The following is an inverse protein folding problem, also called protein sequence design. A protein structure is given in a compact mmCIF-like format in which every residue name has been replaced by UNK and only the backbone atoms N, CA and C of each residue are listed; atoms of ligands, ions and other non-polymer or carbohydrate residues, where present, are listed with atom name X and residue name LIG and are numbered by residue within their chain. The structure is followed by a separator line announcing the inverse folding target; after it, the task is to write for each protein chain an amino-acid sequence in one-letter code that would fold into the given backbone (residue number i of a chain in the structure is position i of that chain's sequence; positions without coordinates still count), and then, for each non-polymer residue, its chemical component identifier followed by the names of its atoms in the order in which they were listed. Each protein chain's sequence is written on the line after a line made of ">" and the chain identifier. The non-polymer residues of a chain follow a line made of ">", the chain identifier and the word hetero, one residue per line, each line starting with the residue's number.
data_IF_463966221963
#
_entry.id   IF_463966221963
#
_cell.length_a   1.000
_cell.length_b   1.000
_cell.length_c   1.000
_cell.angle_alpha   90.00
_cell.angle_beta   90.00
_cell.angle_gamma   90.00
#
_symmetry.space_group_name_H-M   'P 1'
#
loop_
_entity.id
_entity.type
_entity.pdbx_description
1 polymer ?
#
# COMPACT_ATOMS: atom_id res chain seq x y z
N UNK A 1 -45.88 20.19 -5.65
CA UNK A 1 -44.32 19.86 -6.28
C UNK A 1 -43.64 19.05 -5.45
N UNK A 2 -43.65 17.86 -5.31
CA UNK A 2 -43.06 16.97 -4.31
C UNK A 2 -41.79 16.43 -5.13
N UNK A 3 -40.47 17.00 -4.23
CA UNK A 3 -39.56 16.33 -4.63
C UNK A 3 -38.76 15.31 -3.88
N UNK A 4 -38.71 14.34 -5.26
CA UNK A 4 -38.48 13.01 -5.28
C UNK A 4 -36.99 12.74 -5.19
N UNK A 5 -36.37 12.79 -3.25
CA UNK A 5 -35.31 12.28 -3.04
C UNK A 5 -34.86 10.79 -3.99
N UNK A 6 -34.37 10.35 -4.14
CA UNK A 6 -33.68 9.54 -5.09
C UNK A 6 -32.40 9.14 -4.01
N UNK A 7 -32.87 7.84 -2.70
CA UNK A 7 -31.57 7.41 -2.77
C UNK A 7 -30.70 6.39 -3.34
N UNK A 8 -29.78 6.58 -3.48
CA UNK A 8 -28.66 6.14 -4.06
C UNK A 8 -27.60 5.23 -2.89
N UNK A 9 -28.50 4.00 -3.03
CA UNK A 9 -27.96 3.15 -1.82
C UNK A 9 -26.81 2.61 -2.66
N UNK A 10 -25.27 3.80 -2.21
CA UNK A 10 -24.22 2.73 -2.48
C UNK A 10 -24.07 1.58 -1.83
N UNK A 11 -24.03 0.33 -2.44
CA UNK A 11 -23.59 -1.32 -1.66
C UNK A 11 -22.20 -0.86 -1.82
N UNK A 12 -21.77 -0.85 -0.32
CA UNK A 12 -20.46 -0.65 -0.11
C UNK A 12 -20.19 -2.65 -0.11
N UNK A 13 -19.88 -3.62 -1.26
CA UNK A 13 -19.50 -5.13 -1.13
C UNK A 13 -18.29 -4.84 -0.39
N UNK A 14 -18.14 -5.40 1.15
CA UNK A 14 -17.12 -5.56 1.93
C UNK A 14 -16.60 -7.02 1.39
N UNK A 15 -15.86 -7.11 0.32
CA UNK A 15 -15.19 -8.24 0.35
C UNK A 15 -14.23 -8.59 1.19
N UNK A 16 -13.99 -10.06 1.54
CA UNK A 16 -13.60 -10.56 2.77
C UNK A 16 -12.39 -10.56 2.46
N UNK A 17 -11.69 -9.86 3.14
CA UNK A 17 -10.54 -9.58 3.00
C UNK A 17 -9.29 -10.97 3.54
N UNK A 18 -8.91 -11.49 2.69
CA UNK A 18 -7.70 -12.54 2.98
C UNK A 18 -7.26 -12.63 1.41
N UNK A 19 -5.88 -11.95 1.08
CA UNK A 19 -4.80 -12.47 0.66
C UNK A 19 -4.95 -13.10 -0.46
N UNK A 20 -4.94 -12.47 -1.94
CA UNK A 20 -4.84 -12.07 -3.22
C UNK A 20 -5.35 -11.39 -4.63
N UNK A 21 -5.22 -11.84 -5.19
CA UNK A 21 -5.77 -11.23 -6.99
C UNK A 21 -7.07 -11.02 -7.16
N UNK A 22 -8.38 -10.70 -7.54
CA UNK A 22 -9.63 -11.18 -8.20
C UNK A 22 -10.23 -10.17 -9.24
N UNK A 23 -11.16 -10.20 -9.40
CA UNK A 23 -12.23 -11.75 -9.29
C UNK A 23 -11.49 -12.99 -9.76
N UNK A 24 -12.02 -14.07 -9.68
CA UNK A 24 -11.51 -15.19 -10.41
C UNK A 24 -11.98 -14.89 -11.58
N UNK A 25 -11.16 -15.31 -12.87
CA UNK A 25 -10.84 -15.55 -14.47
C UNK A 25 -10.21 -16.07 -15.49
N UNK A 26 -11.12 -16.64 -16.24
CA UNK A 26 -9.99 -17.64 -16.97
C UNK A 26 -8.42 -16.79 -17.36
N UNK A 27 -7.74 -17.63 -17.25
CA UNK A 27 -6.48 -17.66 -17.33
C UNK A 27 -5.58 -18.02 -18.55
N UNK A 28 -4.78 -17.40 -19.19
CA UNK A 28 -4.39 -17.96 -20.54
C UNK A 28 -2.61 -17.97 -20.27
N UNK A 29 -2.30 -18.31 -21.55
CA UNK A 29 -0.52 -18.54 -21.71
C UNK A 29 -0.24 -17.30 -22.63
N UNK A 30 1.22 -17.10 -22.75
CA UNK A 30 2.25 -16.48 -24.07
C UNK A 30 1.73 -17.15 -25.30
N UNK A 31 1.60 -18.55 -25.03
CA UNK A 31 1.19 -19.31 -26.79
C UNK A 31 -0.14 -19.28 -26.74
N UNK A 32 -1.00 -19.32 -25.70
CA UNK A 32 -2.45 -19.23 -25.56
C UNK A 32 -3.35 -18.26 -25.23
N UNK A 33 -3.18 -17.31 -25.63
CA UNK A 33 -3.68 -15.07 -25.19
C UNK A 33 -4.69 -15.44 -25.42
N UNK A 34 -6.07 -14.79 -24.67
CA UNK A 34 -7.18 -14.57 -25.11
C UNK A 34 -7.56 -13.80 -26.02
N UNK A 35 -8.90 -14.77 -26.42
CA UNK A 35 -9.49 -13.80 -27.68
C UNK A 35 -10.17 -12.53 -27.64
N UNK A 36 -10.52 -12.29 -25.81
CA UNK A 36 -11.41 -10.91 -25.75
C UNK A 36 -10.20 -10.35 -24.62
N UNK A 37 -10.65 -9.10 -24.42
CA UNK A 37 -9.85 -8.18 -23.66
C UNK A 37 -10.52 -8.50 -21.87
N UNK A 38 -9.20 -9.28 -21.57
CA UNK A 38 -9.07 -9.19 -20.11
C UNK A 38 -7.51 -8.85 -19.61
N UNK A 39 -7.50 -8.56 -18.53
CA UNK A 39 -6.25 -7.69 -17.89
C UNK A 39 -5.41 -8.68 -17.30
N UNK A 40 -4.33 -9.03 -17.45
CA UNK A 40 -3.29 -9.76 -16.45
C UNK A 40 -3.31 -11.16 -16.37
N UNK A 41 -4.10 -11.58 -16.84
CA UNK A 41 -4.15 -12.79 -17.38
C UNK A 41 -3.59 -14.23 -17.86
N UNK A 42 -2.16 -13.51 -18.14
CA UNK A 42 -1.36 -14.68 -18.21
C UNK A 42 -0.33 -15.28 -17.18
N UNK A 43 -0.40 -16.62 -17.14
CA UNK A 43 0.63 -16.50 -15.92
C UNK A 43 2.01 -17.38 -16.43
N UNK A 44 2.48 -17.08 -17.71
CA UNK A 44 3.66 -17.76 -17.72
C UNK A 44 4.58 -16.31 -18.67
N UNK A 45 4.07 -15.33 -18.66
CA UNK A 45 5.07 -14.32 -18.85
C UNK A 45 6.78 -14.29 -18.71
N UNK A 46 7.72 -14.63 -19.55
CA UNK A 46 8.71 -14.95 -19.41
C UNK A 46 9.93 -13.59 -18.93
N UNK A 47 9.32 -12.53 -18.70
CA UNK A 47 9.83 -11.41 -18.01
C UNK A 47 8.64 -10.96 -17.06
N UNK A 48 7.72 -10.77 -16.71
CA UNK A 48 7.01 -10.50 -15.36
C UNK A 48 6.53 -11.71 -14.78
N UNK A 49 6.32 -13.22 -15.48
CA UNK A 49 5.92 -14.13 -14.75
C UNK A 49 4.55 -14.44 -14.57
N UNK A 50 3.92 -14.45 -13.58
CA UNK A 50 2.07 -14.90 -13.44
C UNK A 50 1.88 -13.43 -13.10
N UNK A 51 1.09 -13.17 -13.85
CA UNK A 51 0.46 -11.45 -14.46
C UNK A 51 -0.64 -11.23 -13.20
N UNK A 52 -1.10 -12.35 -13.23
CA UNK A 52 -1.96 -12.09 -11.82
C UNK A 52 -1.85 -11.55 -10.59
N UNK A 53 -0.39 -11.42 -10.05
CA UNK A 53 0.48 -10.68 -9.27
C UNK A 53 0.83 -9.39 -9.79
N UNK A 54 -0.11 -8.35 -9.92
CA UNK A 54 0.01 -7.22 -10.56
C UNK A 54 0.56 -6.26 -9.76
N UNK A 55 0.52 -6.05 -8.40
CA UNK A 55 0.80 -5.10 -7.30
C UNK A 55 1.85 -5.65 -6.59
N UNK A 56 3.02 -4.67 -6.53
CA UNK A 56 3.96 -5.16 -5.45
C UNK A 56 4.69 -4.08 -5.00
N UNK A 57 5.34 -4.10 -3.83
CA UNK A 57 6.04 -2.85 -2.96
C UNK A 57 7.69 -3.07 -3.11
N UNK A 58 8.36 -1.94 -3.40
CA UNK A 58 9.65 -2.51 -3.07
C UNK A 58 10.21 -0.99 -2.36
N UNK A 59 10.98 -0.76 -1.40
CA UNK A 59 11.91 -0.38 -0.81
C UNK A 59 12.89 0.55 -1.95
N UNK A 60 12.72 2.19 -0.99
CA UNK A 60 13.39 2.95 -2.11
C UNK A 60 15.19 3.22 -1.76
N UNK A 61 15.36 2.59 -0.99
CA UNK A 61 16.58 2.13 -0.31
C UNK A 61 17.68 1.16 -1.50
N UNK A 62 16.37 0.25 -2.11
CA UNK A 62 16.66 -0.70 -2.75
C UNK A 62 17.02 -0.25 -4.24
N UNK A 63 18.34 -0.28 -4.68
CA UNK A 63 18.39 0.41 -6.04
C UNK A 63 18.80 -0.60 -7.41
N UNK A 64 18.01 -2.11 -6.92
CA UNK A 64 18.34 -3.12 -7.61
C UNK A 64 16.75 -3.21 -8.64
N UNK A 65 17.26 -3.52 -10.12
CA UNK A 65 16.35 -3.29 -10.73
C UNK A 65 14.84 -4.41 -10.48
N UNK A 66 15.12 -5.29 -9.73
CA UNK A 66 14.28 -5.91 -8.73
C UNK A 66 14.02 -5.90 -7.48
N UNK A 67 13.20 -6.90 -6.83
CA UNK A 67 13.17 -6.71 -5.74
C UNK A 67 11.96 -6.12 -4.80
N UNK A 68 10.46 -6.25 -6.20
CA UNK A 68 9.41 -6.10 -5.77
C UNK A 68 9.41 -7.39 -5.08
N UNK A 69 7.78 -6.94 -3.76
CA UNK A 69 7.55 -8.22 -3.12
C UNK A 69 5.98 -7.58 -2.85
N UNK A 70 5.24 -8.86 -2.62
CA UNK A 70 3.51 -8.82 -2.14
C UNK A 70 4.02 -8.29 -0.99
N UNK A 71 5.02 -8.56 -0.49
CA UNK A 71 4.49 -8.28 1.24
C UNK A 71 6.38 -8.23 1.75
N UNK A 72 6.68 -7.03 2.14
CA UNK A 72 7.27 -5.87 2.89
C UNK A 72 7.44 -5.41 4.66
N UNK A 73 8.42 -6.25 5.00
CA UNK A 73 8.66 -5.74 6.09
C UNK A 73 9.37 -4.65 7.01
N UNK A 74 8.53 -3.84 6.97
CA UNK A 74 9.05 -2.18 7.69
C UNK A 74 9.45 -2.39 8.72
N UNK A 75 10.91 -2.12 9.12
CA UNK A 75 11.91 -1.63 10.21
C UNK A 75 12.12 -0.38 10.67
N UNK A 76 11.72 0.22 10.12
CA UNK A 76 12.33 2.19 10.20
C UNK A 76 11.18 2.86 9.09
N UNK A 77 10.87 3.94 9.67
CA UNK A 77 10.37 4.80 8.45
C UNK A 77 11.26 4.96 7.12
N UNK A 78 10.68 5.24 6.10
CA UNK A 78 11.06 5.58 5.22
C UNK A 78 10.34 5.36 3.61
N UNK A 79 11.10 5.63 2.70
CA UNK A 79 10.20 5.89 1.50
C UNK A 79 10.03 4.43 0.75
N UNK A 80 8.81 4.08 0.32
CA UNK A 80 9.23 3.06 -0.99
C UNK A 80 8.02 3.40 -2.02
N UNK A 81 8.34 2.11 -3.44
CA UNK A 81 7.19 2.22 -4.53
C UNK A 81 6.21 1.21 -4.45
N UNK A 82 5.36 1.60 -4.84
CA UNK A 82 4.25 0.78 -5.04
C UNK A 82 4.51 0.58 -6.61
N UNK A 83 4.11 -0.50 -6.94
CA UNK A 83 3.67 -0.79 -8.90
C UNK A 83 2.50 -1.50 -9.57
N UNK A 84 1.73 -1.14 -10.22
CA UNK A 84 1.12 -1.42 -10.83
C UNK A 84 1.51 -2.40 -11.95
N UNK A 85 1.48 -3.35 -12.63
CA UNK A 85 1.72 -3.86 -13.87
C UNK A 85 0.41 -4.19 -14.33
N UNK A 86 0.21 -3.72 -16.15
CA UNK A 86 -0.83 -3.86 -16.93
C UNK A 86 -0.44 -4.29 -17.82
N UNK A 87 -0.61 -5.56 -18.50
CA UNK A 87 -1.14 -5.95 -19.72
C UNK A 87 -2.49 -6.32 -20.35
N UNK A 88 -2.63 -6.05 -21.02
CA UNK A 88 -3.88 -6.79 -22.32
C UNK A 88 -3.87 -7.96 -22.70
N UNK A 89 -4.26 -8.75 -22.00
CA UNK A 89 -3.96 -10.39 -22.26
C UNK A 89 -4.59 -10.63 -23.58
N UNK A 90 -5.10 -10.02 -24.23
CA UNK A 90 -5.88 -10.40 -25.01
C UNK A 90 -4.91 -10.69 -26.22
N UNK A 91 -5.05 -11.70 -27.77
CA UNK A 91 -4.18 -11.76 -28.38
C UNK A 91 -3.83 -10.48 -29.53
N UNK A 92 -2.85 -10.26 -30.01
CA UNK A 92 -2.18 -8.98 -30.79
C UNK A 92 -2.63 -9.05 -32.20
N UNK A 93 -2.88 -10.48 -32.62
CA UNK A 93 -3.64 -10.36 -33.97
C UNK A 93 -5.40 -10.61 -34.33
N UNK A 94 -5.51 -10.06 -32.98
CA UNK A 94 -7.08 -9.35 -32.68
C UNK A 94 -7.03 -7.98 -32.49
N UNK A 95 -6.30 -7.10 -32.17
CA UNK A 95 -6.36 -6.22 -32.58
C UNK A 95 -7.08 -5.27 -30.63
N UNK A 96 -7.69 -6.18 -30.40
CA UNK A 96 -9.12 -5.74 -28.98
C UNK A 96 -8.42 -4.94 -27.94
N UNK A 97 -8.66 -3.49 -28.52
CA UNK A 97 -8.03 -2.09 -28.28
C UNK A 97 -9.50 -2.05 -26.44
N UNK A 98 -8.57 -2.15 -25.44
CA UNK A 98 -9.40 -2.17 -24.14
C UNK A 98 -10.41 -0.65 -24.09
N UNK A 99 -10.96 -0.46 -23.43
CA UNK A 99 -11.34 1.75 -24.09
C UNK A 99 -11.58 1.65 -22.34
N UNK A 100 -11.59 3.00 -21.97
CA UNK A 100 -11.56 4.20 -20.70
C UNK A 100 -11.11 3.29 -20.11
N UNK A 101 -9.66 2.69 -19.91
CA UNK A 101 -8.93 2.38 -19.18
C UNK A 101 -8.14 2.75 -18.09
N UNK A 102 -8.56 2.33 -17.01
CA UNK A 102 -8.25 3.08 -15.48
C UNK A 102 -7.57 2.49 -14.78
N UNK A 103 -6.33 3.10 -13.94
CA UNK A 103 -6.18 2.24 -12.65
C UNK A 103 -6.29 3.18 -11.24
N UNK A 104 -6.21 2.84 -10.49
CA UNK A 104 -6.31 3.53 -9.08
C UNK A 104 -5.33 2.53 -8.16
N UNK A 105 -4.87 2.99 -6.80
CA UNK A 105 -4.19 2.51 -5.60
C UNK A 105 -5.86 2.77 -4.70
N UNK A 106 -5.80 1.82 -3.74
CA UNK A 106 -6.44 2.45 -2.85
C UNK A 106 -5.28 2.06 -1.31
N UNK A 107 -4.41 3.00 -1.14
CA UNK A 107 -3.88 3.42 0.22
C UNK A 107 -4.69 4.00 1.29
N UNK A 108 -4.59 2.94 2.40
CA UNK A 108 -5.65 2.94 3.35
C UNK A 108 -4.85 4.00 4.15
N UNK A 109 -5.53 5.24 5.20
CA UNK A 109 -5.49 6.12 6.13
C UNK A 109 -5.27 6.16 7.49
N UNK A 110 -5.21 4.32 7.94
CA UNK A 110 -4.96 4.08 8.83
C UNK A 110 -3.89 3.49 9.73
N UNK A 111 -3.92 3.72 10.85
CA UNK A 111 -2.51 3.28 11.64
C UNK A 111 -2.59 1.80 11.82
N UNK A 112 -2.00 0.66 11.55
CA UNK A 112 -1.58 -0.72 12.21
C UNK A 112 -0.56 -1.14 12.03
N UNK A 113 0.13 -2.51 12.59
CA UNK A 113 0.79 -3.12 12.48
C UNK A 113 1.05 -4.05 11.57
N UNK A 114 0.26 -4.04 10.09
CA UNK A 114 -0.23 -4.72 8.37
C UNK A 114 -1.48 -3.44 8.20
N UNK A 115 -0.60 -3.02 6.70
CA UNK A 115 -1.80 -2.55 6.46
C UNK A 115 -1.32 -2.77 4.68
N UNK A 116 -2.92 -3.13 4.24
CA UNK A 116 -2.64 -3.68 2.81
C UNK A 116 -3.25 -2.63 1.65
N UNK A 117 -2.21 -2.84 0.88
CA UNK A 117 -2.73 -1.75 -0.46
C UNK A 117 -3.51 -2.61 -1.48
N UNK A 118 -4.14 -1.95 -2.17
CA UNK A 118 -4.65 -2.67 -3.23
C UNK A 118 -4.49 -1.63 -4.23
N UNK A 119 -4.35 -2.70 -6.18
CA UNK A 119 -4.44 -1.95 -7.46
C UNK A 119 -5.14 -2.16 -7.77
N UNK A 120 -6.55 -1.20 -8.65
CA UNK A 120 -7.40 -1.95 -9.65
C UNK A 120 -6.83 -1.70 -11.12
N UNK A 121 -7.41 -2.40 -11.70
CA UNK A 121 -7.35 -2.15 -13.28
C UNK A 121 -8.59 -2.43 -14.41
N UNK A 122 -9.13 -1.45 -14.53
CA UNK A 122 -10.61 -1.27 -15.16
C UNK A 122 -10.60 -0.88 -16.52
N UNK A 123 -11.75 -1.26 -17.35
CA UNK A 123 -11.77 -0.89 -18.18
C UNK A 123 -13.42 -1.26 -18.72
N UNK A 124 -14.13 -0.54 -19.61
CA UNK A 124 -15.31 -1.22 -19.85
C UNK A 124 -15.64 -1.37 -20.50
N UNK A 125 -14.70 -2.62 -21.48
CA UNK A 125 -15.34 -3.75 -22.45
C UNK A 125 -13.98 -5.28 -22.08
N UNK A 126 -13.85 -4.49 -21.30
CA UNK A 126 -12.90 -5.88 -20.32
C UNK A 126 -14.06 -7.15 -19.68
N UNK A 127 -13.09 -8.23 -19.93
CA UNK A 127 -13.93 -9.47 -18.80
C UNK A 127 -12.74 -10.29 -18.05
N UNK A 128 -13.19 -9.82 -16.53
CA UNK A 128 -13.93 -8.93 -15.95
C UNK A 128 -13.64 -7.16 -16.46
N UNK A 129 -14.78 -6.98 -15.62
CA UNK A 129 -14.78 -5.20 -16.20
C UNK A 129 -14.09 -4.33 -14.98
N UNK A 130 -13.10 -5.30 -14.32
CA UNK A 130 -12.15 -4.77 -12.94
C UNK A 130 -11.84 -6.16 -12.12
N UNK A 131 -10.50 -5.80 -12.08
CA UNK A 131 -9.52 -6.59 -11.44
C UNK A 131 -9.07 -5.74 -10.19
N UNK A 132 -8.53 -6.84 -8.95
CA UNK A 132 -7.56 -6.43 -8.11
C UNK A 132 -6.62 -7.53 -8.23
N UNK A 133 -5.67 -6.81 -6.92
CA UNK A 133 -4.36 -7.22 -6.65
C UNK A 133 -3.82 -6.55 -5.76
N UNK A 134 -3.02 -7.14 -4.53
CA UNK A 134 -2.83 -6.30 -3.16
C UNK A 134 -1.84 -6.75 -2.91
N UNK A 135 -0.57 -5.79 -2.12
CA UNK A 135 0.27 -5.84 -1.38
C UNK A 135 0.26 -5.72 -0.28
N UNK A 136 1.08 -6.13 0.66
CA UNK A 136 1.00 -6.00 2.50
C UNK A 136 2.74 -5.38 2.58
N UNK A 137 2.32 -4.26 3.77
CA UNK A 137 3.39 -3.73 4.57
C UNK A 137 3.11 -4.22 6.10
N UNK A 138 4.22 -4.96 6.52
CA UNK A 138 3.99 -5.59 7.55
C UNK A 138 5.25 -4.83 9.06
N UNK A 139 5.00 -4.81 9.82
CA UNK A 139 6.01 -4.69 11.19
C UNK A 139 5.66 -4.84 12.06
N UNK A 140 6.67 -5.07 13.34
CA UNK A 140 6.40 -5.28 14.95
C UNK A 140 6.04 -3.95 15.67
N UNK A 141 5.80 -2.87 15.12
CA UNK A 141 5.42 -1.71 15.41
C UNK A 141 4.03 -1.21 14.53
N UNK A 142 2.98 -0.44 15.03
CA UNK A 142 2.16 0.52 14.19
C UNK A 142 3.09 1.49 13.18
N UNK A 143 2.72 1.73 12.24
CA UNK A 143 2.58 2.68 11.16
C UNK A 143 1.67 3.51 10.19
N UNK A 144 1.78 4.21 9.57
CA UNK A 144 1.11 4.49 8.56
C UNK A 144 1.45 4.49 7.62
N UNK A 145 0.99 4.77 6.39
CA UNK A 145 1.20 5.01 4.76
C UNK A 145 0.65 6.60 4.53
N UNK A 146 1.84 7.19 3.78
CA UNK A 146 1.31 8.62 3.48
C UNK A 146 1.52 8.80 1.82
N UNK A 147 0.72 8.93 1.10
CA UNK A 147 1.16 8.78 -0.40
C UNK A 147 1.65 10.37 -0.61
N UNK A 148 3.11 10.02 -1.55
CA UNK A 148 3.54 11.02 -1.93
C UNK A 148 2.92 12.47 -3.44
N UNK A 149 2.79 13.03 -3.22
CA UNK A 149 1.59 13.95 -4.08
C UNK A 149 2.63 14.18 -5.77
N UNK A 150 2.18 13.91 -6.68
CA UNK A 150 2.86 14.22 -7.98
C UNK A 150 3.90 13.25 -8.21
N UNK A 151 3.77 12.08 -7.55
CA UNK A 151 5.09 10.67 -7.32
C UNK A 151 4.49 9.71 -8.55
N UNK A 152 3.09 9.71 -8.99
CA UNK A 152 2.70 8.85 -9.86
C UNK A 152 3.47 8.86 -11.50
N UNK A 153 4.01 7.79 -12.10
CA UNK A 153 4.35 7.75 -13.40
C UNK A 153 3.92 6.39 -13.79
N UNK A 154 3.83 6.37 -15.74
CA UNK A 154 3.55 5.42 -16.09
C UNK A 154 4.63 5.14 -16.99
N UNK A 155 5.15 4.15 -17.50
CA UNK A 155 6.45 3.83 -18.32
C UNK A 155 6.21 2.55 -18.89
N UNK A 156 6.08 2.53 -20.36
CA UNK A 156 5.76 1.59 -21.16
C UNK A 156 6.92 1.60 -22.47
N UNK A 157 6.92 1.19 -23.81
CA UNK A 157 7.98 1.10 -24.78
C UNK A 157 7.84 2.02 -25.20
N UNK A 158 6.97 3.30 -25.09
CA UNK A 158 7.01 4.76 -26.10
C UNK A 158 7.23 5.64 -24.48
N UNK A 159 6.62 5.87 -23.56
CA UNK A 159 7.35 6.63 -22.70
C UNK A 159 8.55 6.16 -21.65
N UNK A 160 9.60 5.91 -22.40
CA UNK A 160 10.92 5.65 -21.55
C UNK A 160 11.18 6.16 -20.40
N UNK A 161 10.89 7.21 -20.57
CA UNK A 161 11.33 8.30 -19.44
C UNK A 161 10.24 8.38 -18.76
N UNK A 162 9.15 7.86 -18.54
CA UNK A 162 8.22 8.04 -17.56
C UNK A 162 7.15 8.99 -18.12
N UNK A 163 5.96 8.96 -18.15
CA UNK A 163 4.78 10.14 -18.21
C UNK A 163 3.87 10.25 -16.66
N UNK A 164 4.20 11.78 -15.98
CA UNK A 164 3.53 12.14 -14.97
C UNK A 164 1.81 11.41 -15.19
N UNK A 165 1.14 10.74 -14.04
CA UNK A 165 0.19 10.58 -13.99
C UNK A 165 -0.43 11.52 -12.86
N UNK A 166 -1.97 11.76 -12.73
CA UNK A 166 -2.65 12.92 -11.65
C UNK A 166 -3.00 12.30 -10.08
N UNK A 167 -2.63 12.57 -9.14
CA UNK A 167 -2.80 12.17 -8.04
C UNK A 167 -4.58 11.85 -7.56
N UNK A 168 -5.11 11.85 -9.06
CA UNK A 168 -6.47 10.76 -8.86
C UNK A 168 -6.29 8.96 -8.45
N UNK A 169 -4.78 8.79 -8.80
CA UNK A 169 -4.59 7.31 -8.54
C UNK A 169 -4.68 7.05 -7.66
N UNK A 170 -5.21 7.82 -6.38
CA UNK A 170 -5.44 7.29 -4.95
C UNK A 170 -6.77 7.43 -4.87
N UNK A 171 -7.66 8.30 -5.96
CA UNK A 171 -9.35 8.45 -5.60
C UNK A 171 -9.69 7.30 -6.57
N UNK A 172 -11.08 7.23 -5.77
CA UNK A 172 -11.78 6.05 -6.23
C UNK A 172 -12.06 6.21 -8.11
N UNK A 173 -11.86 7.51 -8.63
CA UNK A 173 -12.05 7.68 -10.05
C UNK A 173 -10.82 6.99 -10.81
N UNK A 174 -9.94 6.72 -10.21
CA UNK A 174 -8.52 6.60 -10.84
C UNK A 174 -8.07 7.54 -12.00
N UNK A 175 -6.91 7.09 -12.59
CA UNK A 175 -6.53 8.09 -13.91
C UNK A 175 -6.47 6.80 -14.82
N UNK A 176 -6.82 7.66 -16.31
CA UNK A 176 -6.92 6.66 -17.63
C UNK A 176 -5.61 6.76 -17.67
N UNK A 177 -5.30 5.17 -18.58
CA UNK A 177 -3.78 4.61 -18.69
C UNK A 177 -4.05 4.08 -20.54
N UNK A 178 -2.38 4.22 -20.96
CA UNK A 178 -3.14 4.28 -22.39
C UNK A 178 -1.45 3.53 -23.15
N UNK A 179 -1.34 4.20 -24.54
CA UNK A 179 -0.10 3.15 -24.65
C UNK A 179 1.09 4.54 -25.35
N UNK A 180 0.55 5.57 -26.34
CA UNK A 180 0.67 6.95 -27.06
C UNK A 180 0.53 7.71 -26.67
N UNK A 181 -1.09 7.75 -25.20
CA UNK A 181 -1.01 8.33 -24.48
C UNK A 181 -2.06 8.37 -23.54
N UNK A 182 -2.40 8.92 -22.71
CA UNK A 182 -3.11 8.78 -21.02
C UNK A 182 -4.33 8.89 -21.90
N UNK A 183 -5.42 8.43 -22.45
CA UNK A 183 -6.63 8.13 -23.27
C UNK A 183 -7.72 7.32 -22.80
N UNK A 184 -6.79 6.64 -22.25
CA UNK A 184 -7.76 4.81 -21.91
C UNK A 184 -7.83 3.86 -22.98
N UNK A 185 -7.08 4.59 -23.47
CA UNK A 185 -6.84 3.50 -24.91
C UNK A 185 -5.92 2.48 -24.73
N UNK A 186 -5.73 1.30 -24.55
CA UNK A 186 -4.82 0.11 -23.80
C UNK A 186 -4.88 -1.14 -25.12
N UNK A 187 -4.27 -0.89 -25.99
CA UNK A 187 -3.77 -2.19 -26.81
C UNK A 187 -3.32 -3.17 -26.55
N UNK A 188 -3.79 -4.39 -26.82
CA UNK A 188 -3.60 -5.97 -26.74
C UNK A 188 -1.92 -6.56 -27.15
N UNK A 189 -1.31 -6.66 -26.52
CA UNK A 189 -0.25 -7.42 -26.73
C UNK A 189 1.21 -7.15 -25.72
N UNK A 190 2.49 -7.86 -25.49
CA UNK A 190 3.74 -7.55 -24.67
C UNK A 190 4.38 -6.52 -24.83
N UNK A 191 4.36 -6.01 -26.06
CA UNK A 191 5.05 -4.59 -26.37
C UNK A 191 4.12 -3.23 -26.20
N UNK A 192 2.84 -3.26 -26.12
CA UNK A 192 2.04 -2.13 -25.19
C UNK A 192 2.06 -2.24 -23.57
N UNK A 193 2.51 -3.34 -23.05
CA UNK A 193 2.67 -3.22 -21.24
C UNK A 193 2.93 -2.02 -20.89
N UNK A 194 2.66 -1.84 -19.80
CA UNK A 194 2.93 -0.58 -18.87
C UNK A 194 3.35 -1.11 -17.86
N UNK A 195 4.35 -0.40 -16.54
CA UNK A 195 4.35 -0.30 -15.22
C UNK A 195 3.83 1.19 -14.82
N UNK A 196 3.17 0.75 -13.88
CA UNK A 196 2.81 2.25 -12.95
C UNK A 196 3.67 2.12 -11.73
N UNK A 197 4.11 2.98 -11.31
CA UNK A 197 4.69 3.48 -10.08
C UNK A 197 4.00 4.80 -9.45
N UNK A 198 3.83 4.50 -8.03
CA UNK A 198 3.68 5.49 -7.29
C UNK A 198 4.80 5.39 -5.55
N UNK A 199 5.23 6.58 -5.25
CA UNK A 199 5.59 6.70 -4.15
C UNK A 199 4.61 6.98 -2.54
N UNK A 200 5.24 6.46 -1.84
CA UNK A 200 4.97 6.78 -0.31
C UNK A 200 5.66 6.79 0.60
N UNK A 201 5.72 7.68 1.88
CA UNK A 201 6.21 7.78 2.83
C UNK A 201 5.51 6.16 3.77
N UNK A 202 6.56 5.62 4.82
CA UNK A 202 5.87 4.60 5.76
C UNK A 202 6.22 5.43 6.97
N UNK A 203 5.97 5.50 8.05
CA UNK A 203 6.10 6.33 9.00
C UNK A 203 5.31 5.38 10.16
N UNK A 204 6.58 4.93 11.10
CA UNK A 204 6.73 4.07 12.12
C UNK A 204 6.35 4.69 13.02
N UNK A 205 5.28 4.42 14.48
CA UNK A 205 5.31 5.17 15.68
C UNK A 205 6.83 4.87 16.22
N UNK A 206 7.08 5.45 16.67
CA UNK A 206 8.57 5.58 17.88
C UNK A 206 7.69 5.02 19.04
N UNK A 207 8.02 4.42 19.56
CA UNK A 207 8.14 4.40 21.05
C UNK A 207 8.47 5.67 21.88
N UNK A 208 7.43 6.54 22.25
CA UNK A 208 8.24 7.55 23.28
C UNK A 208 9.09 6.26 24.61
N UNK A 209 10.37 6.96 24.73
CA UNK A 209 10.46 6.07 25.90
C UNK A 209 9.80 5.78 27.10
N UNK A 210 8.99 5.00 27.44
CA UNK A 210 8.84 5.05 28.61
C UNK A 210 9.26 6.52 30.02
N UNK A 211 8.75 7.44 30.11
CA UNK A 211 9.24 8.10 30.96
C UNK A 211 10.11 7.86 32.23
N UNK A 212 11.03 6.73 32.05
CA UNK A 212 11.37 6.23 33.18
C UNK A 212 12.16 7.55 34.02
N UNK A 213 11.97 8.75 33.89
CA UNK A 213 12.18 10.05 34.53
C UNK A 213 10.26 10.46 35.74
N UNK A 214 9.70 9.80 35.32
CA UNK A 214 8.25 9.90 36.24
C UNK A 214 8.07 8.97 36.87
N UNK A 215 8.30 7.84 37.23
CA UNK A 215 8.05 6.42 37.71
C UNK A 215 9.16 6.30 38.94
N UNK A 216 10.68 6.38 38.68
CA UNK A 216 11.49 5.94 39.58
C UNK A 216 12.15 7.48 39.90
N UNK A 217 11.17 8.72 40.00
CA UNK A 217 11.80 9.57 40.67
C UNK A 217 11.23 9.77 41.96
N UNK A 218 9.65 9.81 41.81
CA UNK A 218 8.69 9.71 43.03
C UNK A 218 9.06 8.43 43.88
N UNK A 219 9.22 7.98 43.29
CA UNK A 219 9.41 6.43 44.16
C UNK A 219 11.00 6.09 44.93
N UNK A 220 11.75 6.78 44.36
CA UNK A 220 13.24 7.32 45.02
C UNK A 220 12.96 8.35 45.99
N UNK A 221 12.93 9.63 46.09
CA UNK A 221 12.42 10.46 46.74
C UNK A 221 11.55 9.94 47.89
N UNK A 222 10.57 9.28 47.48
CA UNK A 222 9.77 8.64 48.89
C UNK A 222 10.32 7.83 50.05
N UNK A 223 11.15 6.69 49.51
CA UNK A 223 12.27 6.29 50.20
C UNK A 223 13.23 6.24 50.64
N UNK A 224 14.00 7.71 50.27
CA UNK A 224 14.79 8.25 50.92
C UNK A 224 14.10 9.22 51.62
N UNK A 225 13.24 10.24 51.82
CA UNK A 225 12.54 10.83 52.53
C UNK A 225 12.09 10.11 53.98
N UNK A 226 11.27 9.01 53.43
CA UNK A 226 11.21 8.02 55.14
C UNK A 226 12.32 7.18 55.39
N UNK A 227 13.48 7.01 54.65
CA UNK A 227 14.60 6.07 55.86
C UNK A 227 15.12 7.60 56.49
N UNK A 228 15.24 8.76 55.71
CA UNK A 228 16.05 9.76 56.63
C UNK A 228 15.08 10.45 58.00
N UNK A 229 14.01 10.36 57.60
CA UNK A 229 12.94 10.44 58.84
C UNK A 229 12.77 9.60 59.88
N UNK A 230 13.32 8.16 59.78
CA UNK A 230 13.50 7.05 60.87
C UNK A 230 14.90 7.13 61.12
N UNK A 231 15.50 7.47 60.40
CA UNK A 231 17.10 7.71 61.20
C UNK A 231 16.85 8.94 62.25
N UNK A 232 16.96 9.87 61.77
CA UNK A 232 16.60 11.13 62.79
C UNK A 232 15.59 11.00 63.74
N UNK A 233 14.41 10.38 64.01
CA UNK A 233 13.93 9.95 64.73
C UNK A 233 14.73 9.02 65.64
N UNK A 234 15.12 7.97 65.27
CA UNK A 234 16.30 6.93 66.02
C UNK A 234 17.11 7.97 66.61
N UNK A 235 18.21 8.74 66.24
CA UNK A 235 19.23 10.01 66.88
C UNK A 235 18.54 10.37 67.65
N UNK A 236 17.20 11.39 67.46
CA UNK A 236 16.48 11.88 68.92
C UNK A 236 16.16 11.41 69.87
N UNK A 237 15.55 10.10 69.67
CA UNK A 237 15.45 9.42 70.47
C UNK A 237 16.79 8.43 71.34
N UNK A 238 17.77 8.33 71.14
CA UNK A 238 19.17 8.27 71.71
C UNK A 238 19.30 8.98 72.61
N UNK A 239 19.59 10.50 71.80
CA UNK A 239 19.99 11.21 72.33
C UNK A 239 19.05 12.34 73.28
N UNK A 240 17.90 11.48 73.26
CA UNK A 240 16.83 11.85 74.97
C UNK A 240 17.38 11.09 75.67
N UNK A 241 17.56 9.67 75.32
CA UNK A 241 17.97 8.71 76.67
C UNK A 241 19.24 8.73 77.17
N UNK A 242 20.07 9.16 76.20
CA UNK A 242 21.22 9.73 77.17
C UNK A 242 21.75 10.65 77.56
N UNK A 243 20.57 11.44 78.50
CA UNK A 243 19.96 12.97 79.01
C UNK A 243 19.38 12.83 79.88
N UNK A 244 19.16 11.20 79.94
CA UNK A 244 18.54 11.18 81.86
C UNK A 244 19.67 10.37 82.52
#
# INVERSE_FOLDING_TARGET
>A
MRKRLVLILIVAVALPLFGGWGPERKTYTMENPSPVVTFNSITDNPNYGDERNFVSIKSADNQNSGGWSDEIAIKKSGKYYLRIYIANSSADNLYQIAKNTKIRFNIPDYESNRIQIDGYIESDNSSPTMIYDQAVFKSDKKFRIEYIPGSAECTNNKFTDGIQLSDDIKNSNGVLVGYDQMNGDFPPGYKYDAIVIAEVNVIVEDQDPIPFAGLLGDLAVAVLLGTILVFIAIMLKKRRDLRK
#
